data_IF_764816330604
#
_entry.id   IF_764816330604
#
_cell.length_a   1.000
_cell.length_b   1.000
_cell.length_c   1.000
_cell.angle_alpha   90.00
_cell.angle_beta   90.00
_cell.angle_gamma   90.00
#
_symmetry.space_group_name_H-M   'P 1'
#
loop_
_entity.id
_entity.type
_entity.pdbx_description
1 polymer ?
#
# COMPACT_ATOMS: atom_id res chain seq x y z
N UNK A 1 6.85 19.90 10.97
CA UNK A 1 6.11 18.93 10.40
C UNK A 1 6.86 17.47 9.86
N UNK A 2 6.96 16.34 10.70
CA UNK A 2 7.79 14.91 10.30
C UNK A 2 7.27 14.55 9.12
N UNK A 3 7.54 14.72 8.24
CA UNK A 3 7.48 13.80 7.22
C UNK A 3 7.94 12.42 7.00
N UNK A 4 7.53 11.93 8.14
CA UNK A 4 8.04 10.43 8.67
C UNK A 4 7.48 9.34 7.01
N UNK A 5 8.14 9.06 6.01
CA UNK A 5 7.56 7.76 5.29
C UNK A 5 8.26 6.64 5.95
N UNK A 6 7.03 6.09 7.63
CA UNK A 6 7.64 5.13 8.24
C UNK A 6 6.84 4.12 7.84
N UNK A 7 7.03 2.75 7.02
CA UNK A 7 8.20 1.73 7.41
C UNK A 7 8.88 1.24 6.38
N UNK A 8 9.91 1.73 6.23
CA UNK A 8 11.26 0.33 6.11
C UNK A 8 11.81 0.36 6.86
N UNK A 9 12.63 -0.59 7.37
CA UNK A 9 13.82 -0.94 8.64
C UNK A 9 13.32 -0.74 9.81
N UNK A 10 12.50 -1.58 10.54
CA UNK A 10 13.39 -2.09 11.84
C UNK A 10 13.98 -3.63 11.87
N UNK A 11 14.93 -3.79 11.15
CA UNK A 11 15.94 -4.89 11.28
C UNK A 11 16.96 -4.51 12.44
N UNK A 12 16.69 -5.04 13.64
CA UNK A 12 17.34 -5.30 15.08
C UNK A 12 18.27 -5.70 14.61
N UNK A 13 19.80 -5.88 14.10
CA UNK A 13 21.14 -6.93 13.70
C UNK A 13 21.63 -6.24 14.93
N UNK A 14 21.27 -7.63 16.11
CA UNK A 14 22.40 -8.00 17.25
C UNK A 14 23.91 -7.71 16.45
N UNK A 15 25.26 -6.92 16.64
CA UNK A 15 25.93 -7.05 16.54
C UNK A 15 26.73 -6.37 18.04
N UNK A 16 27.08 -6.98 19.21
CA UNK A 16 28.17 -6.91 20.30
C UNK A 16 29.67 -6.65 19.05
N UNK A 17 30.41 -5.51 19.45
CA UNK A 17 31.77 -5.24 19.85
C UNK A 17 32.19 -4.02 20.32
N UNK A 18 32.47 -4.12 21.12
CA UNK A 18 33.59 -3.33 22.14
C UNK A 18 34.04 -1.26 21.63
N UNK A 19 34.08 -0.97 22.28
CA UNK A 19 33.77 0.93 21.59
C UNK A 19 35.64 1.03 22.03
N UNK A 20 35.61 2.02 20.61
CA UNK A 20 37.00 2.64 20.35
C UNK A 20 37.06 4.50 19.74
N UNK A 21 37.65 4.84 20.20
CA UNK A 21 37.48 6.69 20.21
C UNK A 21 36.79 7.36 19.45
N UNK A 22 36.11 8.18 19.34
CA UNK A 22 35.84 9.45 18.23
C UNK A 22 37.18 10.24 17.98
N UNK A 23 37.44 10.69 16.70
CA UNK A 23 38.11 11.73 16.15
C UNK A 23 37.36 12.26 15.03
N UNK A 24 37.15 13.65 15.16
CA UNK A 24 36.37 14.81 14.03
C UNK A 24 37.87 14.81 13.14
N UNK A 25 37.62 15.01 11.90
CA UNK A 25 38.31 15.84 10.75
C UNK A 25 37.54 16.34 10.03
N UNK A 26 37.70 17.72 9.72
CA UNK A 26 37.35 18.49 8.50
C UNK A 26 37.27 18.39 7.22
N UNK A 27 36.15 18.71 6.06
CA UNK A 27 36.50 18.81 4.77
C UNK A 27 37.65 20.09 4.28
N UNK A 28 37.64 20.38 3.33
CA UNK A 28 38.37 21.18 2.33
C UNK A 28 37.52 20.80 0.77
N UNK A 29 36.78 21.54 0.79
CA UNK A 29 36.29 21.68 -1.26
C UNK A 29 37.90 21.95 -2.16
N UNK A 30 37.79 21.59 -3.20
CA UNK A 30 37.92 21.66 -4.51
C UNK A 30 37.81 21.53 -5.90
N UNK A 31 36.86 22.56 -7.03
CA UNK A 31 36.99 22.63 -8.38
C UNK A 31 37.50 21.66 -9.22
N UNK A 32 36.31 21.75 -10.03
CA UNK A 32 36.60 21.13 -11.42
C UNK A 32 37.60 21.41 -12.19
N UNK A 33 37.94 19.93 -13.16
CA UNK A 33 38.54 20.15 -14.30
C UNK A 33 37.98 18.93 -15.15
N UNK A 34 37.86 19.84 -16.64
CA UNK A 34 37.27 18.60 -17.70
C UNK A 34 38.09 18.13 -18.59
N UNK A 35 38.32 17.08 -19.01
CA UNK A 35 39.17 16.71 -19.71
C UNK A 35 38.15 15.95 -21.03
N UNK A 36 38.77 16.27 -22.64
CA UNK A 36 38.06 15.12 -23.24
C UNK A 36 38.36 13.55 -23.51
N UNK A 37 37.85 13.20 -24.62
CA UNK A 37 38.12 11.62 -24.17
C UNK A 37 39.01 11.22 -25.56
N UNK A 38 39.45 10.21 -25.87
CA UNK A 38 40.52 9.80 -26.98
C UNK A 38 39.49 8.86 -27.23
N UNK A 39 39.55 8.67 -28.81
CA UNK A 39 39.05 7.71 -29.50
C UNK A 39 39.99 6.46 -29.28
N UNK A 40 39.48 5.48 -29.05
CA UNK A 40 40.27 3.92 -29.73
C UNK A 40 39.19 2.86 -30.87
N UNK A 41 39.19 2.88 -31.99
CA UNK A 41 38.52 2.03 -32.89
C UNK A 41 38.54 0.47 -32.48
N UNK A 42 37.46 0.27 -32.58
CA UNK A 42 37.86 -1.67 -32.85
C UNK A 42 36.22 -2.23 -32.96
N UNK A 43 36.09 -3.04 -34.22
CA UNK A 43 35.13 -3.30 -35.01
C UNK A 43 34.76 -4.94 -34.36
N UNK A 44 33.70 -4.75 -33.65
CA UNK A 44 32.94 -6.23 -33.34
C UNK A 44 31.82 -6.34 -33.48
N UNK A 45 31.65 -7.97 -34.29
CA UNK A 45 30.01 -8.25 -35.06
C UNK A 45 29.12 -7.84 -34.93
N UNK A 46 28.05 -8.38 -36.04
CA UNK A 46 26.48 -8.45 -35.67
C UNK A 46 26.00 -9.18 -34.39
N UNK A 47 25.48 -8.81 -33.69
CA UNK A 47 24.90 -9.30 -32.73
C UNK A 47 23.20 -9.95 -33.46
N UNK A 48 22.88 -10.83 -34.20
CA UNK A 48 21.30 -11.26 -34.48
C UNK A 48 20.34 -10.59 -33.45
N UNK A 49 19.64 -9.78 -33.76
CA UNK A 49 18.94 -9.18 -33.04
C UNK A 49 17.83 -10.17 -32.94
N UNK A 50 17.50 -10.64 -31.72
CA UNK A 50 16.64 -11.98 -31.09
C UNK A 50 15.37 -10.46 -31.33
N UNK A 51 14.35 -10.79 -32.10
CA UNK A 51 13.04 -10.47 -31.98
C UNK A 51 12.11 -10.94 -30.50
N UNK A 52 12.64 -10.12 -29.49
CA UNK A 52 11.57 -10.87 -28.62
C UNK A 52 10.08 -10.07 -28.61
N UNK A 53 9.59 -11.02 -28.96
CA UNK A 53 8.22 -10.99 -28.94
C UNK A 53 7.23 -10.14 -28.02
N UNK A 54 7.13 -8.89 -27.73
CA UNK A 54 6.24 -7.70 -27.16
C UNK A 54 4.47 -8.09 -26.97
N UNK A 55 4.42 -9.48 -28.01
CA UNK A 55 2.88 -10.14 -28.10
C UNK A 55 2.51 -10.98 -26.74
N UNK A 56 3.17 -11.03 -25.98
CA UNK A 56 2.78 -12.14 -25.04
C UNK A 56 2.51 -11.72 -23.77
N UNK A 57 2.59 -10.47 -23.58
CA UNK A 57 2.53 -9.66 -22.36
C UNK A 57 0.55 -9.44 -21.83
N UNK A 58 -0.23 -9.28 -23.29
CA UNK A 58 -1.38 -8.56 -23.07
C UNK A 58 -2.20 -10.25 -22.34
N UNK A 59 -1.87 -11.10 -23.22
CA UNK A 59 -3.03 -12.34 -23.64
C UNK A 59 -2.63 -12.82 -22.47
N UNK A 60 -1.60 -12.64 -22.12
CA UNK A 60 -1.68 -13.61 -20.65
C UNK A 60 -2.42 -13.54 -19.54
N UNK A 61 -2.24 -11.80 -19.53
CA UNK A 61 -2.88 -11.08 -18.33
C UNK A 61 -4.38 -11.72 -18.69
N UNK A 62 -5.06 -11.40 -19.58
CA UNK A 62 -6.23 -11.46 -20.05
C UNK A 62 -6.85 -13.08 -19.57
N UNK A 63 -5.95 -13.88 -20.11
CA UNK A 63 -5.92 -15.12 -19.73
C UNK A 63 -6.27 -15.74 -17.66
N UNK A 64 -5.30 -15.22 -17.65
CA UNK A 64 -5.45 -15.26 -16.20
C UNK A 64 -6.34 -14.51 -15.06
N UNK A 65 -7.23 -13.29 -15.47
CA UNK A 65 -7.95 -12.48 -15.38
C UNK A 65 -9.34 -13.38 -15.36
N UNK A 66 -9.73 -14.18 -16.90
CA UNK A 66 -10.67 -15.31 -17.02
C UNK A 66 -10.71 -16.75 -15.87
N UNK A 67 -9.27 -17.04 -16.01
CA UNK A 67 -9.62 -18.37 -14.78
C UNK A 67 -9.85 -17.67 -13.34
N UNK A 68 -9.90 -16.70 -13.03
CA UNK A 68 -9.86 -16.09 -11.55
C UNK A 68 -11.59 -16.09 -11.52
N UNK A 69 -11.60 -15.30 -12.03
CA UNK A 69 -13.40 -15.16 -12.78
C UNK A 69 -14.25 -16.81 -12.58
N UNK A 70 -13.61 -17.60 -13.40
CA UNK A 70 -14.30 -18.84 -13.42
C UNK A 70 -14.27 -19.11 -12.47
N UNK A 71 -13.23 -19.47 -11.57
CA UNK A 71 -13.23 -20.28 -10.51
C UNK A 71 -13.84 -19.13 -9.08
N UNK A 72 -14.24 -17.71 -8.94
CA UNK A 72 -14.91 -16.66 -8.05
C UNK A 72 -16.27 -17.44 -8.39
N UNK A 73 -16.82 -17.45 -9.59
CA UNK A 73 -18.22 -18.18 -9.78
C UNK A 73 -18.46 -19.61 -9.82
N UNK A 74 -17.29 -20.51 -9.56
CA UNK A 74 -17.46 -21.66 -9.17
C UNK A 74 -17.81 -22.42 -7.96
N UNK A 75 -16.60 -21.70 -7.45
CA UNK A 75 -16.41 -21.84 -6.09
C UNK A 75 -17.16 -20.45 -4.71
N UNK A 76 -17.44 -19.93 -5.60
CA UNK A 76 -18.11 -18.10 -4.83
C UNK A 76 -18.83 -17.87 -5.31
N UNK A 77 -20.46 -18.71 -5.82
CA UNK A 77 -21.35 -17.90 -6.78
C UNK A 77 -21.83 -16.82 -5.87
N UNK A 78 -22.01 -16.80 -4.79
CA UNK A 78 -22.65 -16.21 -3.55
C UNK A 78 -22.21 -14.74 -3.11
N UNK A 79 -20.97 -14.38 -3.56
CA UNK A 79 -19.94 -13.24 -3.53
C UNK A 79 -20.94 -12.21 -4.80
N UNK A 80 -20.93 -11.09 -4.65
CA UNK A 80 -21.57 -9.75 -5.25
C UNK A 80 -21.06 -9.55 -6.25
N UNK A 81 -21.70 -9.16 -7.69
CA UNK A 81 -21.10 -8.60 -8.74
C UNK A 81 -21.13 -6.60 -9.20
N UNK A 82 -20.31 -6.89 -10.04
CA UNK A 82 -20.19 -5.18 -10.04
C UNK A 82 -18.88 -4.92 -9.68
N UNK A 83 -18.91 -3.25 -9.76
CA UNK A 83 -17.78 -2.96 -8.87
C UNK A 83 -17.69 -3.32 -7.53
N UNK A 84 -16.20 -3.91 -6.88
CA UNK A 84 -15.43 -4.31 -6.23
C UNK A 84 -16.46 -5.52 -6.01
N UNK A 85 -16.63 -6.48 -6.95
CA UNK A 85 -17.31 -8.12 -6.61
C UNK A 85 -16.38 -8.82 -7.28
N UNK A 86 -16.53 -10.00 -7.55
CA UNK A 86 -15.96 -11.09 -7.92
C UNK A 86 -15.76 -10.80 -9.08
N UNK A 87 -16.25 -10.19 -10.63
CA UNK A 87 -16.19 -9.89 -11.31
C UNK A 87 -15.32 -8.71 -11.91
N UNK A 88 -15.18 -7.99 -10.83
CA UNK A 88 -14.62 -6.34 -10.74
C UNK A 88 -12.84 -6.86 -11.45
N UNK A 89 -12.33 -6.25 -13.03
CA UNK A 89 -11.21 -6.67 -13.43
C UNK A 89 -10.36 -6.15 -13.05
N UNK A 90 -10.42 -4.87 -12.13
CA UNK A 90 -9.67 -4.03 -11.91
C UNK A 90 -9.08 -4.39 -10.33
N UNK A 91 -10.19 -4.75 -9.66
CA UNK A 91 -9.42 -5.55 -8.35
C UNK A 91 -8.78 -6.97 -8.92
N UNK A 92 -9.54 -7.59 -9.58
CA UNK A 92 -8.94 -9.21 -9.79
C UNK A 92 -7.74 -8.69 -10.42
N UNK A 93 -6.75 -7.59 -11.05
CA UNK A 93 -5.75 -7.83 -11.77
C UNK A 93 -4.34 -7.09 -10.74
N UNK A 94 -5.32 -6.29 -9.77
CA UNK A 94 -4.53 -5.73 -8.30
C UNK A 94 -3.98 -6.93 -7.92
N UNK A 95 -5.37 -7.71 -7.20
CA UNK A 95 -5.15 -9.32 -6.38
C UNK A 95 -3.88 -10.02 -7.42
N UNK A 96 -4.49 -10.28 -8.21
CA UNK A 96 -3.29 -11.21 -9.40
C UNK A 96 -1.83 -10.47 -9.20
N UNK A 97 -1.07 -9.43 -9.07
CA UNK A 97 -0.31 -8.76 -8.97
C UNK A 97 0.51 -8.36 -7.34
N UNK A 98 -0.70 -8.78 -6.31
CA UNK A 98 -0.10 -8.86 -5.52
C UNK A 98 0.03 -10.22 -4.93
N UNK A 99 -0.69 -11.48 -5.33
CA UNK A 99 -0.17 -12.46 -5.33
C UNK A 99 0.75 -13.38 -6.27
N UNK A 100 1.57 -12.18 -6.95
CA UNK A 100 2.65 -12.96 -7.97
C UNK A 100 1.89 -13.61 -9.19
N UNK A 101 0.77 -13.18 -9.61
CA UNK A 101 0.17 -13.80 -10.68
C UNK A 101 -0.65 -15.41 -10.39
N UNK A 102 -0.44 -15.67 -9.14
CA UNK A 102 -1.25 -17.47 -8.97
C UNK A 102 -2.40 -16.73 -8.73
N UNK A 103 -2.88 -17.75 -9.49
CA UNK A 103 -4.87 -17.93 -9.50
C UNK A 103 -5.38 -18.60 -8.32
N UNK A 104 -4.83 -19.19 -7.51
CA UNK A 104 -5.67 -19.84 -6.30
C UNK A 104 -5.29 -19.09 -5.44
N UNK A 105 -4.36 -18.35 -5.34
CA UNK A 105 -4.12 -17.20 -4.06
C UNK A 105 -5.17 -15.91 -4.46
N UNK A 106 -4.89 -15.80 -5.53
CA UNK A 106 -5.63 -14.51 -5.81
C UNK A 106 -6.94 -15.04 -5.63
N UNK A 107 -8.10 -15.92 -5.72
CA UNK A 107 -9.33 -16.40 -5.53
C UNK A 107 -9.72 -16.21 -4.11
N UNK A 108 -8.75 -17.14 -3.55
CA UNK A 108 -8.72 -17.32 -1.79
C UNK A 108 -8.88 -15.83 -1.41
N UNK A 109 -7.52 -14.90 -1.71
CA UNK A 109 -7.62 -13.77 -0.80
C UNK A 109 -8.73 -12.69 -1.33
N UNK A 110 -9.28 -12.59 -2.68
CA UNK A 110 -10.40 -11.94 -3.28
C UNK A 110 -11.27 -12.39 -2.39
N UNK A 111 -11.96 -13.39 -2.30
CA UNK A 111 -12.82 -14.07 -2.18
C UNK A 111 -13.03 -13.27 -0.11
N UNK A 112 -12.09 -13.89 0.67
CA UNK A 112 -12.28 -13.26 1.79
C UNK A 112 -12.08 -11.85 1.79
N UNK A 113 -11.35 -10.77 1.03
CA UNK A 113 -11.52 -9.41 0.84
C UNK A 113 -12.97 -9.62 0.79
N UNK A 114 -14.07 -9.36 -0.75
CA UNK A 114 -15.14 -9.19 -0.79
C UNK A 114 -16.40 -9.26 0.58
N UNK A 115 -16.04 -10.46 0.95
CA UNK A 115 -16.58 -11.40 2.29
C UNK A 115 -16.53 -9.98 3.60
N UNK A 116 -14.88 -9.97 3.64
CA UNK A 116 -15.26 -8.90 4.38
C UNK A 116 -15.59 -6.88 4.65
N UNK A 117 -16.00 -6.94 3.04
CA UNK A 117 -16.23 -5.96 2.63
C UNK A 117 -18.10 -5.83 3.06
N UNK A 118 -18.27 -6.47 2.92
CA UNK A 118 -19.86 -7.08 2.96
C UNK A 118 -20.44 -6.95 4.76
N UNK A 119 -19.27 -7.61 5.38
CA UNK A 119 -19.78 -8.17 7.07
C UNK A 119 -19.16 -6.68 7.44
N UNK A 120 -18.40 -5.81 7.01
CA UNK A 120 -17.94 -4.61 8.08
C UNK A 120 -19.22 -3.64 7.12
N UNK A 121 -19.85 -3.82 6.12
CA UNK A 121 -20.91 -2.93 5.58
C UNK A 121 -20.13 -1.49 4.87
N UNK A 122 -18.88 -2.09 4.02
CA UNK A 122 -18.14 -0.56 3.75
C UNK A 122 -19.07 0.27 2.52
N UNK A 123 -20.40 -0.54 2.38
CA UNK A 123 -21.05 0.22 1.22
C UNK A 123 -21.90 0.83 1.64
N UNK A 124 -22.30 1.12 3.13
CA UNK A 124 -22.84 1.53 3.92
C UNK A 124 -22.20 2.55 4.35
N UNK A 125 -20.74 2.86 4.45
CA UNK A 125 -20.24 4.32 4.96
C UNK A 125 -20.65 5.06 3.80
N UNK A 126 -21.19 6.44 4.85
CA UNK A 126 -20.96 7.64 4.26
C UNK A 126 -20.40 8.77 4.93
N UNK A 127 -20.18 10.12 4.83
CA UNK A 127 -20.04 11.52 5.50
C UNK A 127 -20.59 11.68 6.60
N UNK A 128 -21.88 11.49 6.44
CA UNK A 128 -22.90 11.61 7.32
C UNK A 128 -22.51 10.24 8.58
N UNK A 129 -22.38 9.46 8.07
CA UNK A 129 -22.28 8.12 8.92
C UNK A 129 -20.58 8.09 9.98
N UNK A 130 -20.03 9.14 9.97
CA UNK A 130 -18.79 9.05 10.00
C UNK A 130 -18.39 10.77 11.06
N UNK A 131 -19.30 11.30 10.70
CA UNK A 131 -19.53 12.61 10.81
C UNK A 131 -18.65 13.22 12.56
N UNK A 132 -19.33 12.18 13.26
CA UNK A 132 -19.05 12.71 14.48
C UNK A 132 -17.74 12.47 15.15
N UNK A 133 -16.73 11.48 14.31
CA UNK A 133 -16.01 10.90 14.85
C UNK A 133 -14.84 11.85 13.85
N UNK A 134 -15.38 12.34 12.37
CA UNK A 134 -14.57 12.98 11.45
C UNK A 134 -14.20 14.15 12.38
N UNK A 135 -15.44 15.21 12.53
CA UNK A 135 -15.14 15.92 13.42
C UNK A 135 -13.98 16.48 14.59
N UNK A 136 -13.31 15.29 14.66
CA UNK A 136 -12.71 15.06 15.82
C UNK A 136 -10.81 15.64 15.39
N UNK A 137 -11.01 15.34 13.78
CA UNK A 137 -10.02 15.78 12.98
C UNK A 137 -8.80 14.89 12.85
N UNK A 138 -8.59 13.45 13.74
CA UNK A 138 -7.80 12.76 14.03
C UNK A 138 -7.69 12.12 12.55
N UNK A 139 -8.07 12.37 11.32
CA UNK A 139 -7.73 11.94 10.74
C UNK A 139 -8.77 12.15 8.84
N UNK A 140 -7.55 13.00 7.75
CA UNK A 140 -8.80 13.12 6.68
C UNK A 140 -7.71 12.80 5.29
N UNK A 141 -8.34 13.37 4.57
CA UNK A 141 -8.17 13.01 2.98
C UNK A 141 -7.63 14.20 2.66
N UNK A 142 -6.50 14.47 2.18
CA UNK A 142 -5.96 15.96 1.81
C UNK A 142 -5.94 16.09 0.48
N UNK A 143 -6.53 17.42 0.05
CA UNK A 143 -7.59 18.26 -1.21
C UNK A 143 -6.41 17.91 -2.47
N UNK A 144 -5.36 17.96 -1.88
CA UNK A 144 -3.96 17.82 -3.37
C UNK A 144 -3.76 16.01 -3.06
N UNK A 145 -3.07 16.13 -4.30
CA UNK A 145 -2.38 14.79 -4.78
C UNK A 145 -1.20 15.17 -3.84
N UNK A 146 0.29 14.16 -3.37
CA UNK A 146 1.63 14.29 -3.67
C UNK A 146 2.46 15.11 -5.03
N UNK A 147 3.65 14.83 -4.96
CA UNK A 147 4.50 15.04 -6.33
C UNK A 147 4.43 14.10 -6.65
N UNK A 148 4.34 12.63 -6.61
CA UNK A 148 4.03 11.59 -7.39
C UNK A 148 2.27 11.21 -8.05
N UNK A 149 1.27 11.74 -7.79
CA UNK A 149 0.01 11.67 -7.95
C UNK A 149 -0.91 11.04 -7.31
N UNK A 150 0.18 10.33 -5.80
CA UNK A 150 -0.91 10.21 -5.05
C UNK A 150 -1.80 10.79 -4.43
N UNK A 151 -3.21 10.45 -3.83
CA UNK A 151 -4.03 10.80 -2.66
C UNK A 151 -3.01 10.44 -1.75
N UNK A 152 -3.19 11.85 -0.35
CA UNK A 152 -2.70 11.72 0.50
C UNK A 152 -3.63 11.72 1.91
N UNK A 153 -3.65 10.57 2.65
CA UNK A 153 -4.20 10.71 3.98
C UNK A 153 -3.44 10.52 4.88
N UNK A 154 -4.01 11.78 5.80
CA UNK A 154 -3.43 12.30 7.07
C UNK A 154 -3.98 11.97 8.09
N UNK A 155 -3.09 11.78 9.30
CA UNK A 155 -3.15 11.00 10.76
C UNK A 155 -2.98 11.74 11.17
N UNK A 156 -3.50 12.35 12.54
CA UNK A 156 -2.84 13.41 13.80
C UNK A 156 -3.07 12.29 15.00
N UNK A 157 -2.08 11.64 15.29
CA UNK A 157 -2.18 10.23 16.13
C UNK A 157 -2.33 11.04 17.76
N UNK A 158 -1.79 12.37 18.23
CA UNK A 158 -2.23 12.77 19.38
C UNK A 158 -4.36 13.43 19.38
N UNK A 159 -4.69 13.10 18.40
CA UNK A 159 -6.35 13.45 18.43
C UNK A 159 -6.88 12.15 18.87
N UNK A 160 -6.08 10.98 18.61
CA UNK A 160 -7.05 9.56 19.38
C UNK A 160 -6.73 8.90 20.39
N UNK A 161 -8.30 9.25 21.29
CA UNK A 161 -8.94 9.06 22.54
C UNK A 161 -8.78 8.07 22.38
N UNK A 162 -9.03 6.68 22.86
CA UNK A 162 -9.59 5.58 22.78
C UNK A 162 -10.71 5.37 23.79
N UNK A 163 -10.16 5.98 25.64
CA UNK A 163 -11.01 5.84 26.36
C UNK A 163 -12.39 7.08 26.42
N UNK A 164 -11.79 8.00 24.97
CA UNK A 164 -13.56 8.84 24.82
C UNK A 164 -14.18 8.47 23.13
N UNK A 165 -13.94 7.37 22.82
CA UNK A 165 -14.34 6.98 21.68
C UNK A 165 -14.65 5.73 21.51
N UNK A 166 -15.87 5.81 20.83
CA UNK A 166 -16.09 3.76 20.24
C UNK A 166 -15.45 3.14 19.57
N UNK A 167 -14.47 2.46 19.90
CA UNK A 167 -13.47 1.64 18.87
C UNK A 167 -14.33 1.57 17.37
N UNK A 168 -15.63 1.16 17.17
CA UNK A 168 -16.26 0.78 15.82
C UNK A 168 -16.89 1.97 15.31
N UNK A 169 -16.47 3.06 15.73
CA UNK A 169 -16.43 4.29 15.03
C UNK A 169 -15.21 4.67 14.39
N UNK A 170 -14.97 4.50 15.11
CA UNK A 170 -13.11 4.50 14.97
C UNK A 170 -12.06 3.61 13.29
N UNK A 171 -12.94 2.66 13.94
CA UNK A 171 -12.57 1.27 12.92
C UNK A 171 -13.76 1.99 11.29
N UNK A 172 -14.49 2.76 11.63
CA UNK A 172 -15.46 2.88 10.59
C UNK A 172 -14.62 4.39 9.67
N UNK A 173 -14.42 4.99 10.66
CA UNK A 173 -13.75 6.28 10.29
C UNK A 173 -12.33 5.59 9.50
N UNK A 174 -11.55 4.90 10.25
CA UNK A 174 -10.63 4.47 9.19
C UNK A 174 -10.78 4.11 8.01
N UNK A 175 -11.61 2.84 7.87
CA UNK A 175 -12.22 2.57 6.33
C UNK A 175 -12.69 3.57 5.93
N UNK A 176 -13.70 4.36 6.01
CA UNK A 176 -14.20 5.29 5.05
C UNK A 176 -13.35 6.32 4.27
N UNK A 177 -12.16 6.57 5.62
CA UNK A 177 -10.83 7.62 5.20
C UNK A 177 -10.50 7.08 3.52
N UNK A 178 -9.60 5.66 4.00
CA UNK A 178 -9.19 4.80 2.98
C UNK A 178 -10.00 4.67 1.75
N UNK A 179 -11.60 4.66 1.76
CA UNK A 179 -11.86 3.85 0.38
C UNK A 179 -12.29 5.84 -0.10
N UNK A 180 -12.31 6.42 0.44
CA UNK A 180 -12.22 8.04 0.23
C UNK A 180 -10.90 8.25 -0.35
N UNK A 181 -9.39 8.19 0.01
CA UNK A 181 -8.54 8.35 -0.70
C UNK A 181 -8.42 7.45 -2.45
N UNK A 182 -8.86 5.98 -2.01
CA UNK A 182 -8.99 5.31 -3.14
C UNK A 182 -9.61 6.39 -4.39
N UNK A 183 -10.79 6.27 -3.96
CA UNK A 183 -11.81 7.04 -4.93
C UNK A 183 -10.95 8.20 -5.70
N UNK A 184 -10.21 8.48 -5.02
CA UNK A 184 -9.71 9.93 -5.56
C UNK A 184 -8.50 10.07 -6.41
N UNK A 185 -8.03 7.99 -6.69
CA UNK A 185 -6.40 7.36 -7.55
C UNK A 185 -6.51 8.01 -8.93
N UNK A 186 -5.41 8.84 -9.66
CA UNK A 186 -5.79 8.96 -10.80
C UNK A 186 -5.60 7.55 -11.75
N UNK A 187 -5.97 7.42 -12.75
CA UNK A 187 -5.82 6.29 -13.80
C UNK A 187 -4.78 5.69 -13.64
N UNK A 188 -4.34 4.54 -13.73
CA UNK A 188 -2.59 4.00 -13.70
C UNK A 188 -2.33 4.27 -12.38
N UNK A 189 -2.71 4.92 -11.20
CA UNK A 189 -1.89 5.08 -9.82
C UNK A 189 -2.97 3.81 -8.93
N UNK A 190 -2.11 3.00 -7.94
CA UNK A 190 -2.43 2.30 -7.27
C UNK A 190 -2.06 2.36 -5.75
N UNK A 191 -1.53 3.44 -5.48
CA UNK A 191 -1.23 3.90 -4.36
C UNK A 191 -1.00 4.89 -3.30
N UNK A 192 -1.31 5.11 -2.51
CA UNK A 192 -1.78 6.00 -0.94
C UNK A 192 -0.74 6.65 -0.47
N UNK A 193 -0.56 7.79 -0.39
CA UNK A 193 0.46 8.28 0.75
C UNK A 193 0.22 8.46 2.33
N UNK A 194 0.04 7.75 3.15
CA UNK A 194 -0.50 7.68 4.57
C UNK A 194 1.10 8.98 5.31
N UNK A 195 0.49 9.65 6.26
CA UNK A 195 0.97 10.93 6.67
C UNK A 195 0.77 10.59 7.86
N UNK A 196 1.49 10.38 9.04
CA UNK A 196 1.02 10.50 10.45
C UNK A 196 1.84 11.36 11.08
N UNK A 197 1.26 12.30 11.81
CA UNK A 197 1.42 13.62 12.73
C UNK A 197 1.36 12.50 13.93
N UNK A 198 2.98 12.52 14.69
CA UNK A 198 2.83 11.58 16.14
C UNK A 198 3.08 13.18 17.17
N UNK A 199 3.21 14.23 16.37
CA UNK A 199 3.48 15.24 17.39
C UNK A 199 2.85 15.31 18.56
N UNK A 200 3.04 15.04 19.73
CA UNK A 200 1.95 15.29 21.15
C UNK A 200 1.68 13.74 21.50
N UNK A 201 1.93 12.78 20.35
CA UNK A 201 1.58 11.20 20.92
C UNK A 201 1.37 11.47 22.33
N UNK A 202 0.59 10.82 23.45
CA UNK A 202 1.07 10.47 24.76
C UNK A 202 0.44 8.90 24.60
N UNK A 203 0.56 8.57 26.31
CA UNK A 203 0.08 7.21 26.45
C UNK A 203 -1.85 6.98 26.22
N UNK A 204 -2.33 7.97 26.50
CA UNK A 204 -4.02 8.24 26.56
C UNK A 204 -4.12 8.41 24.88
N UNK A 205 -3.28 8.20 24.14
CA UNK A 205 -3.86 7.69 22.66
C UNK A 205 -3.16 6.89 22.19
N UNK A 206 -2.50 6.21 23.17
CA UNK A 206 -2.18 4.48 22.44
C UNK A 206 -3.33 3.32 22.04
N UNK A 207 -3.24 2.69 21.28
CA UNK A 207 -4.64 2.05 21.13
C UNK A 207 -3.90 0.43 20.11
N UNK A 208 -3.57 -0.58 21.15
CA UNK A 208 -3.22 -1.57 20.29
C UNK A 208 -4.02 -2.45 19.33
N UNK A 209 -5.54 -2.40 19.96
CA UNK A 209 -6.53 -2.95 19.65
C UNK A 209 -6.67 -2.09 17.81
N UNK A 210 -6.90 -0.32 17.71
CA UNK A 210 -6.85 -0.55 16.68
C UNK A 210 -5.61 -0.44 15.86
N UNK A 211 -4.52 -0.63 16.23
CA UNK A 211 -3.57 -0.57 14.95
C UNK A 211 -3.31 -2.10 14.57
N UNK A 212 -3.59 -2.91 16.05
CA UNK A 212 -4.34 -4.36 14.94
C UNK A 212 -5.16 -4.45 13.92
N UNK A 213 -6.46 -3.55 14.19
CA UNK A 213 -7.33 -3.76 13.31
C UNK A 213 -7.02 -3.34 11.81
N UNK A 214 -6.08 -1.73 11.91
CA UNK A 214 -5.82 -1.32 10.95
C UNK A 214 -4.16 -2.04 10.07
N UNK A 215 -3.69 -2.97 10.96
CA UNK A 215 -3.18 -3.92 10.26
C UNK A 215 -3.53 -5.16 9.72
N UNK A 216 -5.12 -5.46 9.99
CA UNK A 216 -6.35 -6.39 9.56
C UNK A 216 -6.67 -6.10 8.13
N UNK A 217 -7.05 -4.75 8.27
CA UNK A 217 -7.85 -4.21 6.82
C UNK A 217 -6.47 -4.46 5.41
N UNK A 218 -5.33 -4.58 5.76
CA UNK A 218 -4.59 -5.38 4.93
C UNK A 218 -4.69 -6.52 4.40
N UNK A 219 -4.51 -7.27 5.83
CA UNK A 219 -4.10 -8.96 5.78
C UNK A 219 -5.47 -9.98 6.50
N UNK A 220 -6.35 -9.62 5.18
CA UNK A 220 -7.27 -11.12 5.59
C UNK A 220 -6.69 -12.12 5.17
N UNK A 221 -5.81 -12.85 6.30
CA UNK A 221 -4.95 -14.01 6.14
C UNK A 221 -5.58 -15.58 4.79
N UNK A 222 -4.63 -15.55 4.30
CA UNK A 222 -4.50 -16.60 4.08
C UNK A 222 -2.85 -16.87 4.77
N UNK A 223 -3.05 -18.23 5.16
CA UNK A 223 -1.42 -18.17 5.85
C UNK A 223 -0.40 -18.73 5.52
N UNK A 224 0.67 -18.50 6.02
CA UNK A 224 1.86 -18.47 5.25
C UNK A 224 2.80 -17.35 4.91
N UNK A 225 3.79 -17.51 6.34
CA UNK A 225 5.30 -16.65 6.19
C UNK A 225 5.34 -15.19 5.78
N UNK A 226 6.22 -14.74 6.68
CA UNK A 226 6.21 -13.27 7.06
C UNK A 226 7.69 -13.23 5.91
N UNK A 227 7.01 -12.57 4.71
CA UNK A 227 8.33 -12.22 3.35
C UNK A 227 7.64 -11.36 3.23
N UNK A 228 8.63 -9.95 3.63
CA UNK A 228 8.70 -8.30 2.87
C UNK A 228 7.80 -7.79 1.70
N UNK A 229 6.80 -7.79 2.67
CA UNK A 229 5.69 -7.46 2.42
C UNK A 229 5.91 -5.36 1.97
N UNK A 230 5.78 -5.18 0.51
CA UNK A 230 5.78 -3.71 0.17
C UNK A 230 3.92 -3.69 0.63
N UNK A 231 3.98 -2.02 1.19
CA UNK A 231 2.70 -1.51 1.48
C UNK A 231 2.08 -1.06 0.17
N UNK A 232 1.28 -2.14 -0.55
CA UNK A 232 0.46 -1.64 -1.26
C UNK A 232 -1.31 -2.04 -1.09
N UNK A 233 -2.00 -1.12 -0.82
CA UNK A 233 -3.67 -1.04 -0.72
C UNK A 233 -3.37 -1.70 -1.92
N UNK A 234 -4.74 -2.37 -1.84
CA UNK A 234 -5.93 -2.56 -2.69
C UNK A 234 -5.95 -4.14 -3.40
#
# INVERSE_FOLDING_TARGET
MYVYTILKSVETSNFSLSPKKMALNLCPSLRHQCVPPLHSNRPIRPQKLSVHSRISHPIKSHKLVTDVKEKLEKYHPILPVGKNGRDDEDMIRWFLKDRKFSVEDTVSKLAKAIKWRQEFGVSELSEESVRSVAETGKGFVHDFLDVHGRPVLIVVASKHFPAKQNPIEDEKLCVFLVEKALSRLPAGKEDILGIFDLRGFGTENTDLKFITFVVRIRCLKGGGQMAQARWQWW
#
